data_IF_142593988104
#
_entry.id   IF_142593988104
#
_cell.length_a   1.000
_cell.length_b   1.000
_cell.length_c   1.000
_cell.angle_alpha   90.00
_cell.angle_beta   90.00
_cell.angle_gamma   90.00
#
_symmetry.space_group_name_H-M   'P 1'
#
loop_
_entity.id
_entity.type
_entity.pdbx_description
1 polymer ?
#
# COMPACT_ATOMS: atom_id res chain seq x y z
N UNK A 1 12.34 26.13 85.87
CA UNK A 1 13.75 26.79 85.51
C UNK A 1 13.30 27.42 84.12
N UNK A 2 13.79 28.62 83.32
CA UNK A 2 13.78 29.22 82.55
C UNK A 2 12.74 29.36 81.36
N UNK A 3 12.20 30.97 82.34
CA UNK A 3 11.42 31.60 80.75
C UNK A 3 12.14 31.78 79.51
N UNK A 4 11.69 31.75 78.40
CA UNK A 4 12.09 31.97 76.82
C UNK A 4 11.35 32.88 76.55
N UNK A 5 12.20 33.68 75.66
CA UNK A 5 11.83 35.24 75.37
C UNK A 5 10.42 35.21 74.42
N UNK A 6 9.94 36.11 74.11
CA UNK A 6 8.44 36.58 73.32
C UNK A 6 8.98 36.85 72.16
N UNK A 7 9.12 36.69 70.71
CA UNK A 7 9.53 37.58 69.68
C UNK A 7 8.84 38.64 69.42
N UNK A 8 9.44 39.82 69.21
CA UNK A 8 9.20 40.83 68.91
C UNK A 8 8.40 41.16 67.72
N UNK A 9 6.91 41.61 67.76
CA UNK A 9 6.37 41.72 66.11
C UNK A 9 7.13 43.31 65.98
N UNK A 10 7.53 42.97 64.65
CA UNK A 10 8.10 43.97 63.42
C UNK A 10 6.75 43.93 62.58
N UNK A 11 6.64 45.54 62.87
CA UNK A 11 5.39 45.75 62.30
C UNK A 11 5.04 45.32 60.67
N UNK A 12 4.28 45.24 60.40
CA UNK A 12 3.58 44.80 59.06
C UNK A 12 3.80 45.44 58.24
N UNK A 13 4.56 47.20 58.60
CA UNK A 13 4.74 48.28 57.46
C UNK A 13 5.58 47.55 56.36
N UNK A 14 6.80 47.13 57.07
CA UNK A 14 8.31 47.10 56.42
C UNK A 14 8.19 45.92 55.59
N UNK A 15 7.50 45.20 55.66
CA UNK A 15 7.55 43.92 54.42
C UNK A 15 6.13 44.94 53.39
N UNK A 16 5.50 45.40 53.55
CA UNK A 16 5.10 46.01 52.52
C UNK A 16 6.11 46.98 51.60
N UNK A 17 6.48 47.49 51.83
CA UNK A 17 7.36 48.66 51.58
C UNK A 17 8.49 48.11 50.49
N UNK A 18 9.20 46.92 50.62
CA UNK A 18 9.92 45.93 49.92
C UNK A 18 9.56 45.46 48.89
N UNK A 19 8.15 45.02 49.09
CA UNK A 19 7.19 44.58 47.79
C UNK A 19 6.91 45.50 46.97
N UNK A 20 6.68 46.71 47.31
CA UNK A 20 6.10 48.03 46.47
C UNK A 20 7.61 48.12 45.57
N UNK A 21 8.94 48.55 46.16
CA UNK A 21 9.87 48.79 45.55
C UNK A 21 10.22 48.00 44.56
N UNK A 22 10.00 46.37 45.16
CA UNK A 22 10.69 45.06 43.91
C UNK A 22 9.39 45.09 42.91
N UNK A 23 7.90 45.51 42.92
CA UNK A 23 7.05 45.48 41.95
C UNK A 23 7.18 47.07 40.97
N UNK A 24 7.83 47.82 41.33
CA UNK A 24 8.09 49.57 40.95
C UNK A 24 9.50 48.75 39.95
N UNK A 25 10.11 48.08 40.37
CA UNK A 25 11.53 47.71 39.59
C UNK A 25 11.33 47.03 38.55
N UNK A 26 10.31 45.69 38.56
CA UNK A 26 10.10 44.66 37.46
C UNK A 26 9.26 45.45 36.67
N UNK A 27 8.45 46.49 37.27
CA UNK A 27 7.39 47.21 35.95
C UNK A 27 8.36 48.07 34.97
N UNK A 28 9.42 48.76 36.02
CA UNK A 28 10.03 49.89 35.03
C UNK A 28 11.16 48.76 34.33
N UNK A 29 11.37 47.46 34.57
CA UNK A 29 12.30 46.86 33.57
C UNK A 29 11.43 46.19 32.62
N UNK A 30 10.04 46.36 32.54
CA UNK A 30 8.66 45.76 31.62
C UNK A 30 8.31 46.97 30.92
N UNK A 31 8.65 48.12 30.82
CA UNK A 31 8.60 49.48 30.84
C UNK A 31 9.63 49.72 29.40
N UNK A 32 11.11 49.24 29.94
CA UNK A 32 11.99 49.39 29.29
C UNK A 32 11.92 48.78 27.88
N UNK A 33 11.92 47.22 28.24
CA UNK A 33 11.05 46.24 26.96
C UNK A 33 10.32 46.26 26.07
N UNK A 34 9.23 46.93 26.77
CA UNK A 34 8.05 47.65 25.84
C UNK A 34 8.27 48.78 24.73
N UNK A 35 9.70 49.55 25.07
CA UNK A 35 10.14 50.85 23.98
C UNK A 35 10.76 50.50 22.61
N UNK A 36 11.11 49.15 22.69
CA UNK A 36 11.80 48.74 21.29
C UNK A 36 10.82 48.01 20.45
N UNK A 37 10.00 47.63 21.11
CA UNK A 37 8.86 47.38 20.00
C UNK A 37 8.47 48.19 18.75
N UNK A 38 9.43 47.53 17.74
CA UNK A 38 9.48 48.51 16.59
C UNK A 38 7.87 47.83 15.87
N UNK A 39 7.35 49.01 15.83
CA UNK A 39 5.45 48.51 15.11
C UNK A 39 5.74 48.26 13.20
N UNK A 40 6.23 47.01 12.98
CA UNK A 40 6.59 47.57 11.55
C UNK A 40 5.03 47.80 11.18
N UNK A 41 5.70 48.86 9.93
CA UNK A 41 5.07 48.99 8.90
C UNK A 41 4.32 48.39 8.30
N UNK A 42 3.01 48.33 8.06
CA UNK A 42 1.85 47.45 7.12
C UNK A 42 2.46 46.86 5.87
N UNK A 43 3.25 47.42 5.20
CA UNK A 43 4.02 46.82 4.12
C UNK A 43 5.27 45.94 4.55
N UNK A 44 5.75 45.71 5.83
CA UNK A 44 6.86 45.10 6.03
C UNK A 44 6.03 43.54 6.37
N UNK A 45 4.91 43.87 7.40
CA UNK A 45 3.76 43.16 7.61
C UNK A 45 3.10 41.57 6.16
N UNK A 46 3.27 42.80 5.48
CA UNK A 46 2.69 42.57 4.33
C UNK A 46 3.84 41.16 3.59
N UNK A 47 4.73 41.79 3.96
CA UNK A 47 6.46 41.65 3.15
C UNK A 47 6.43 40.39 3.85
N UNK A 48 6.27 39.86 5.06
CA UNK A 48 6.56 38.53 5.85
C UNK A 48 5.60 37.71 5.48
N UNK A 49 4.50 38.47 5.57
CA UNK A 49 3.85 37.14 5.40
C UNK A 49 3.55 36.73 4.05
N UNK A 50 3.76 37.20 2.55
CA UNK A 50 4.27 36.85 1.31
C UNK A 50 5.51 35.58 1.46
N UNK A 51 6.20 36.51 2.07
CA UNK A 51 7.79 35.34 2.19
C UNK A 51 7.70 33.99 3.40
N UNK A 52 6.74 33.97 4.40
CA UNK A 52 6.21 32.83 5.24
C UNK A 52 5.39 31.89 4.31
N UNK A 53 4.36 32.49 3.32
CA UNK A 53 3.36 31.53 2.72
C UNK A 53 4.69 31.14 1.32
N UNK A 54 5.54 31.96 0.79
CA UNK A 54 6.22 30.94 -0.05
C UNK A 54 7.09 30.13 0.61
N UNK A 55 7.84 30.17 1.58
CA UNK A 55 8.36 29.09 2.38
C UNK A 55 7.21 27.96 3.20
N UNK A 56 6.41 28.01 3.34
CA UNK A 56 5.36 27.18 3.35
C UNK A 56 4.80 26.29 2.24
N UNK A 57 4.37 26.92 1.10
CA UNK A 57 4.25 26.22 -0.15
C UNK A 57 5.48 25.66 -0.36
N UNK A 58 6.80 25.92 -0.11
CA UNK A 58 8.26 25.14 -0.77
C UNK A 58 8.33 23.91 0.34
N UNK A 59 7.96 24.10 1.35
CA UNK A 59 8.10 23.03 2.62
C UNK A 59 7.42 21.99 2.12
N UNK A 60 5.81 22.52 1.94
CA UNK A 60 4.56 21.42 1.51
C UNK A 60 5.33 20.54 0.41
N UNK A 61 5.75 21.46 -0.72
CA UNK A 61 6.21 20.45 -1.99
C UNK A 61 7.72 19.54 -1.35
N UNK A 62 8.82 19.86 -0.68
CA UNK A 62 9.73 19.33 -0.55
C UNK A 62 9.23 18.17 0.49
N UNK A 63 8.01 18.11 0.98
CA UNK A 63 7.80 17.14 2.46
C UNK A 63 6.50 16.05 1.04
N UNK A 64 6.23 16.28 -0.18
CA UNK A 64 4.96 16.06 -1.04
C UNK A 64 6.44 15.34 -1.22
N UNK A 65 7.29 15.56 -2.22
CA UNK A 65 8.25 15.24 -2.67
C UNK A 65 8.63 13.71 -1.70
N UNK A 66 9.52 13.93 -0.85
CA UNK A 66 9.63 12.97 0.43
C UNK A 66 8.66 12.14 0.52
N UNK A 67 7.62 12.28 0.57
CA UNK A 67 6.09 11.38 1.02
C UNK A 67 6.10 10.26 -0.40
N UNK A 68 6.15 11.04 -1.37
CA UNK A 68 6.22 10.23 -3.02
C UNK A 68 7.08 9.30 -2.50
N UNK A 69 8.54 9.75 -2.58
CA UNK A 69 9.95 8.83 -2.29
C UNK A 69 9.89 7.42 -1.86
N UNK A 70 9.30 7.81 -0.79
CA UNK A 70 9.18 6.85 0.56
C UNK A 70 7.59 6.08 -0.02
N UNK A 71 6.90 6.38 -0.66
CA UNK A 71 5.63 5.59 -0.88
C UNK A 71 6.68 4.55 -2.59
N UNK A 72 7.26 4.86 -2.92
CA UNK A 72 7.72 4.41 -4.04
C UNK A 72 8.83 2.97 -3.53
N UNK A 73 9.48 3.21 -2.41
CA UNK A 73 10.12 2.38 -1.76
C UNK A 73 9.76 0.96 -1.68
N UNK A 74 8.03 0.79 -1.28
CA UNK A 74 7.29 -0.57 -1.51
C UNK A 74 6.74 -0.92 -2.45
N UNK A 75 7.19 -2.41 -2.67
CA UNK A 75 5.61 -2.81 -3.74
C UNK A 75 4.17 -2.07 -3.76
N UNK A 76 4.02 -1.80 -2.42
CA UNK A 76 2.43 -1.88 -1.76
C UNK A 76 2.17 -0.25 -1.95
N UNK A 77 3.67 0.09 -1.93
CA UNK A 77 3.50 1.97 -2.17
C UNK A 77 3.43 2.16 -3.53
N UNK A 78 4.55 1.46 -4.31
CA UNK A 78 4.40 1.64 -5.84
C UNK A 78 2.72 1.75 -6.31
N UNK A 79 2.42 -0.06 -6.07
CA UNK A 79 1.02 0.01 -6.22
C UNK A 79 -0.08 1.05 -5.63
N UNK A 80 0.54 1.16 -4.90
CA UNK A 80 -0.61 2.24 -4.47
C UNK A 80 -0.56 4.16 -5.12
N UNK A 81 0.85 4.45 -5.51
CA UNK A 81 0.87 5.38 -6.69
C UNK A 81 0.48 4.99 -7.79
N UNK A 82 0.08 4.05 -8.15
CA UNK A 82 -0.17 3.65 -9.64
C UNK A 82 -1.57 3.49 -9.56
N UNK A 83 -2.78 3.47 -8.62
CA UNK A 83 -4.08 3.38 -8.70
C UNK A 83 -4.70 4.31 -9.49
N UNK A 84 -4.09 5.39 -9.15
CA UNK A 84 -4.82 6.90 -10.25
C UNK A 84 -4.69 6.67 -12.03
N UNK A 85 -3.48 5.83 -12.01
CA UNK A 85 -3.22 6.00 -13.81
C UNK A 85 -4.04 5.27 -14.78
N UNK A 86 -3.61 5.93 -15.66
CA UNK A 86 -4.17 5.34 -16.95
C UNK A 86 -4.22 3.83 -16.57
N UNK A 87 -5.23 2.90 -17.09
CA UNK A 87 -5.19 1.41 -17.77
C UNK A 87 -4.61 1.27 -18.90
N UNK A 88 -3.47 0.80 -18.62
CA UNK A 88 -2.55 0.29 -19.85
C UNK A 88 -2.86 -1.36 -20.56
N UNK A 89 -2.51 -2.24 -19.59
CA UNK A 89 -3.20 -3.72 -20.50
C UNK A 89 -4.27 -4.00 -19.30
N UNK A 90 -4.91 -4.73 -19.29
CA UNK A 90 -5.88 -5.88 -18.70
C UNK A 90 -6.14 -7.07 -19.75
N UNK A 91 -5.69 -8.39 -18.99
CA UNK A 91 -5.74 -9.51 -19.70
C UNK A 91 -5.78 -10.61 -18.44
N UNK A 92 -6.27 -11.77 -19.38
CA UNK A 92 -7.14 -12.97 -18.46
C UNK A 92 -6.42 -14.27 -19.13
N UNK A 93 -6.12 -15.41 -18.56
CA UNK A 93 -5.54 -16.50 -19.17
C UNK A 93 -7.37 -17.36 -19.94
N UNK A 94 -7.30 -18.24 -21.08
CA UNK A 94 -8.02 -18.66 -22.04
C UNK A 94 -8.55 -19.39 -20.65
N UNK A 95 -7.41 -20.32 -20.21
CA UNK A 95 -8.42 -21.65 -19.39
C UNK A 95 -9.36 -21.13 -18.54
N UNK A 96 -9.39 -19.73 -17.76
CA UNK A 96 -10.26 -19.51 -16.84
C UNK A 96 -11.94 -19.05 -17.48
N UNK A 97 -11.79 -19.03 -18.43
CA UNK A 97 -13.19 -19.45 -19.38
C UNK A 97 -13.59 -20.30 -20.34
N UNK A 98 -12.81 -21.34 -20.28
CA UNK A 98 -13.06 -22.78 -20.65
C UNK A 98 -14.13 -23.36 -20.70
N UNK A 99 -15.30 -23.59 -21.74
CA UNK A 99 -16.29 -24.14 -21.14
C UNK A 99 -15.84 -25.62 -20.91
N UNK A 100 -17.00 -26.37 -20.07
CA UNK A 100 -16.93 -27.45 -19.41
C UNK A 100 -15.38 -27.94 -19.28
N UNK A 101 -15.02 -27.35 -18.00
CA UNK A 101 -13.39 -27.67 -18.32
C UNK A 101 -13.29 -28.91 -17.20
N UNK A 102 -12.48 -29.68 -17.47
CA UNK A 102 -12.42 -31.32 -17.16
C UNK A 102 -11.30 -31.46 -15.95
N UNK A 103 -10.92 -30.49 -15.50
CA UNK A 103 -10.00 -29.97 -13.93
C UNK A 103 -10.85 -28.59 -13.37
N UNK A 104 -10.80 -28.12 -11.93
CA UNK A 104 -10.76 -26.87 -11.96
C UNK A 104 -9.93 -25.70 -12.57
N UNK A 105 -10.04 -24.78 -13.28
CA UNK A 105 -9.08 -23.40 -13.65
C UNK A 105 -8.14 -23.28 -13.04
N UNK A 106 -7.13 -22.80 -13.13
CA UNK A 106 -6.36 -22.16 -12.78
C UNK A 106 -5.30 -21.27 -13.58
N UNK A 107 -5.48 -20.05 -13.38
CA UNK A 107 -5.14 -19.31 -14.77
C UNK A 107 -5.14 -17.57 -14.28
N UNK A 108 -3.99 -16.71 -14.87
CA UNK A 108 -3.64 -15.70 -14.14
C UNK A 108 -5.27 -14.32 -14.50
N UNK A 109 -5.10 -13.57 -14.07
CA UNK A 109 -5.85 -11.94 -14.27
C UNK A 109 -4.60 -11.02 -14.12
N UNK A 110 -4.56 -10.34 -15.22
CA UNK A 110 -3.49 -9.60 -15.08
C UNK A 110 -4.01 -7.90 -15.39
N UNK A 111 -3.31 -6.92 -14.97
CA UNK A 111 -4.19 -5.27 -14.76
C UNK A 111 -2.89 -4.38 -14.89
N UNK A 112 -2.65 -3.53 -15.45
CA UNK A 112 -1.76 -3.04 -15.47
C UNK A 112 -1.70 -1.13 -15.67
N UNK A 113 -0.84 -0.48 -15.11
CA UNK A 113 -1.56 0.84 -15.33
C UNK A 113 0.02 1.66 -15.04
N UNK A 114 -0.08 2.85 -16.06
CA UNK A 114 0.66 4.01 -16.22
C UNK A 114 1.02 4.47 -14.58
N UNK A 115 2.21 5.06 -14.12
CA UNK A 115 2.85 4.95 -12.88
C UNK A 115 3.70 6.64 -12.91
N UNK A 116 4.27 6.91 -11.77
CA UNK A 116 5.11 7.73 -11.58
C UNK A 116 6.61 7.21 -12.24
N UNK A 117 7.01 8.32 -12.38
CA UNK A 117 8.62 8.14 -13.31
C UNK A 117 8.41 7.89 -14.63
N UNK A 118 7.25 7.74 -15.27
CA UNK A 118 7.17 7.08 -16.54
C UNK A 118 7.66 5.54 -16.96
N UNK A 119 6.68 5.14 -15.36
CA UNK A 119 6.87 3.27 -15.27
C UNK A 119 5.81 3.30 -15.34
N UNK A 120 5.61 1.45 -15.79
CA UNK A 120 4.30 0.60 -15.60
C UNK A 120 4.14 -0.16 -14.22
N UNK A 121 3.29 -0.20 -13.70
CA UNK A 121 3.09 -0.72 -12.33
C UNK A 121 1.78 -1.86 -13.01
N UNK A 122 2.72 -3.13 -12.66
CA UNK A 122 1.55 -4.43 -13.05
C UNK A 122 1.75 -5.46 -12.06
N UNK A 123 0.20 -5.91 -11.89
CA UNK A 123 -0.42 -7.14 -11.30
C UNK A 123 -1.13 -8.34 -11.84
N UNK A 124 -0.44 -9.13 -11.40
CA UNK A 124 -0.95 -10.93 -11.87
C UNK A 124 -1.05 -11.33 -10.52
N UNK A 125 -2.71 -11.84 -10.78
CA UNK A 125 -3.46 -12.47 -9.99
C UNK A 125 -3.70 -13.80 -10.10
N UNK A 126 -3.18 -15.01 -9.76
CA UNK A 126 -3.13 -16.14 -10.00
C UNK A 126 -4.54 -16.57 -9.02
N UNK A 127 -5.68 -16.93 -10.04
CA UNK A 127 -6.81 -16.84 -9.75
C UNK A 127 -6.94 -18.69 -9.50
N UNK A 128 -7.57 -19.30 -9.18
CA UNK A 128 -7.66 -20.63 -8.62
C UNK A 128 -9.37 -20.59 -8.79
N UNK A 129 -10.50 -21.39 -9.39
CA UNK A 129 -11.65 -21.59 -9.29
C UNK A 129 -12.12 -22.64 -8.93
N UNK A 130 -11.09 -23.46 -8.19
CA UNK A 130 -11.42 -24.97 -7.73
C UNK A 130 -12.03 -24.48 -6.18
N UNK A 131 -11.68 -23.68 -5.84
CA UNK A 131 -11.31 -23.37 -4.21
C UNK A 131 -10.76 -22.06 -3.37
N UNK A 132 -9.82 -21.82 -4.50
CA UNK A 132 -8.58 -21.18 -3.03
C UNK A 132 -9.21 -19.24 -3.95
N UNK A 133 -9.59 -19.40 -4.81
CA UNK A 133 -9.79 -18.00 -4.95
C UNK A 133 -8.52 -17.06 -5.53
N UNK A 134 -8.10 -16.45 -5.14
CA UNK A 134 -6.92 -15.68 -5.47
C UNK A 134 -5.54 -16.47 -4.37
N UNK A 135 -4.99 -17.44 -5.07
CA UNK A 135 -4.06 -18.42 -4.80
C UNK A 135 -2.82 -17.46 -4.60
N UNK A 136 -2.24 -17.14 -5.46
CA UNK A 136 -1.21 -16.03 -5.13
C UNK A 136 -1.43 -15.15 -6.07
N UNK A 137 -0.56 -13.94 -5.74
CA UNK A 137 -0.17 -12.67 -6.37
C UNK A 137 1.25 -12.36 -6.70
N UNK A 138 1.85 -11.96 -7.82
CA UNK A 138 2.64 -11.45 -8.50
C UNK A 138 2.67 -9.75 -8.74
N UNK A 139 3.48 -8.59 -8.76
CA UNK A 139 3.59 -8.00 -9.26
C UNK A 139 5.09 -7.00 -9.78
N UNK A 140 5.19 -6.31 -10.74
CA UNK A 140 5.96 -5.74 -11.16
C UNK A 140 6.03 -4.16 -11.60
N UNK A 141 7.21 -3.24 -11.54
CA UNK A 141 7.13 -1.98 -11.52
C UNK A 141 8.12 -1.30 -12.70
N UNK A 142 7.87 -1.32 -13.98
CA UNK A 142 8.96 -1.03 -15.06
C UNK A 142 9.03 -0.38 -15.68
N UNK A 143 9.96 0.17 -16.84
CA UNK A 143 10.00 1.18 -17.81
C UNK A 143 9.18 0.49 -18.85
N UNK A 144 8.68 1.53 -19.67
CA UNK A 144 7.67 0.87 -21.06
C UNK A 144 8.35 -0.14 -21.61
N UNK A 145 9.51 0.11 -21.75
CA UNK A 145 10.15 -0.65 -23.08
C UNK A 145 10.32 -2.31 -22.36
N UNK A 146 10.96 -2.42 -21.25
CA UNK A 146 10.72 -3.71 -20.20
C UNK A 146 9.15 -4.49 -20.39
N UNK A 147 8.50 -3.60 -19.91
CA UNK A 147 7.21 -3.84 -20.21
C UNK A 147 6.56 -4.55 -21.12
N UNK A 148 6.68 -3.79 -22.01
CA UNK A 148 6.12 -4.38 -23.57
C UNK A 148 6.91 -5.64 -23.86
N UNK A 149 8.49 -5.73 -23.41
CA UNK A 149 8.82 -7.20 -23.91
C UNK A 149 7.84 -7.85 -23.28
N UNK A 150 7.75 -7.80 -21.96
CA UNK A 150 7.29 -9.04 -20.94
C UNK A 150 5.71 -9.27 -21.85
N UNK A 151 4.63 -8.50 -21.89
CA UNK A 151 3.83 -8.56 -22.79
C UNK A 151 3.38 -9.39 -24.31
N UNK A 152 4.52 -9.02 -24.72
CA UNK A 152 4.55 -9.25 -26.50
C UNK A 152 4.92 -10.70 -26.14
N UNK A 153 5.83 -10.97 -25.13
CA UNK A 153 6.30 -12.63 -25.16
C UNK A 153 4.91 -13.45 -24.62
N UNK A 154 4.12 -13.00 -23.49
CA UNK A 154 3.51 -13.70 -22.83
C UNK A 154 1.99 -14.02 -24.22
N UNK A 155 1.83 -12.66 -24.89
CA UNK A 155 0.94 -12.88 -25.96
C UNK A 155 1.38 -13.75 -26.81
N UNK A 156 2.35 -13.84 -27.36
CA UNK A 156 3.32 -14.55 -28.21
C UNK A 156 3.09 -16.40 -27.81
N UNK A 157 3.15 -16.64 -26.99
CA UNK A 157 3.24 -17.46 -25.69
C UNK A 157 1.13 -17.82 -25.82
N UNK A 158 0.33 -17.21 -26.13
CA UNK A 158 -0.75 -17.51 -25.71
C UNK A 158 -1.44 -18.08 -24.85
N UNK A 159 -0.80 -17.21 -23.46
CA UNK A 159 -0.75 -17.45 -22.07
C UNK A 159 -1.91 -16.53 -21.73
N UNK A 160 -2.10 -15.22 -22.12
CA UNK A 160 -2.87 -14.10 -21.95
C UNK A 160 -3.59 -13.99 -23.09
N UNK A 161 -5.18 -13.30 -22.83
CA UNK A 161 -5.75 -12.39 -23.82
C UNK A 161 -6.23 -11.70 -23.25
N UNK A 162 -6.09 -10.10 -24.19
CA UNK A 162 -6.83 -8.79 -23.26
C UNK A 162 -8.46 -8.87 -23.20
N UNK A 163 -8.54 -8.45 -22.07
CA UNK A 163 -10.27 -8.62 -21.90
C UNK A 163 -10.46 -7.05 -20.67
N UNK A 164 -11.64 -6.85 -21.24
CA UNK A 164 -12.07 -5.63 -19.98
C UNK A 164 -11.96 -5.63 -18.62
N UNK A 165 -11.47 -4.13 -18.18
CA UNK A 165 -11.21 -4.31 -16.54
C UNK A 165 -12.60 -4.64 -15.84
N UNK A 166 -13.41 -4.19 -15.83
CA UNK A 166 -14.53 -4.82 -15.24
C UNK A 166 -14.58 -6.07 -15.05
N UNK A 167 -14.64 -6.38 -15.95
CA UNK A 167 -14.93 -8.52 -15.91
C UNK A 167 -13.89 -8.53 -15.18
N UNK A 168 -12.78 -8.06 -15.99
CA UNK A 168 -11.31 -9.28 -14.58
C UNK A 168 -11.01 -9.25 -13.22
N UNK A 169 -11.94 -7.70 -12.91
CA UNK A 169 -11.88 -7.38 -11.17
C UNK A 169 -13.33 -8.33 -10.87
N UNK A 170 -14.70 -8.52 -11.73
CA UNK A 170 -15.31 -9.59 -11.59
C UNK A 170 -15.04 -10.78 -11.55
N UNK A 171 -14.30 -11.63 -12.25
CA UNK A 171 -13.64 -13.02 -12.29
C UNK A 171 -13.07 -12.86 -10.51
N UNK A 172 -12.17 -12.13 -10.38
CA UNK A 172 -11.24 -11.99 -8.92
C UNK A 172 -12.33 -11.91 -7.95
N UNK A 173 -13.33 -11.14 -7.92
CA UNK A 173 -14.42 -11.01 -6.66
C UNK A 173 -14.64 -12.13 -6.59
N UNK A 174 -15.36 -12.76 -7.76
CA UNK A 174 -16.11 -13.90 -7.82
C UNK A 174 -15.32 -14.97 -6.70
N UNK A 175 -13.73 -15.05 -7.80
CA UNK A 175 -13.39 -16.20 -7.37
C UNK A 175 -12.80 -15.88 -5.60
N UNK A 176 -12.62 -14.79 -4.92
CA UNK A 176 -12.39 -14.70 -3.79
C UNK A 176 -13.76 -15.17 -2.89
N UNK A 177 -15.25 -14.72 -3.21
CA UNK A 177 -15.85 -14.94 -2.94
C UNK A 177 -16.43 -16.28 -2.50
N UNK A 178 -15.93 -17.20 -3.64
CA UNK A 178 -16.12 -18.41 -3.53
C UNK A 178 -14.84 -19.16 -2.69
N UNK A 179 -13.48 -18.80 -2.59
CA UNK A 179 -12.93 -19.06 -1.85
C UNK A 179 -13.40 -18.65 -0.20
N UNK A 180 -14.35 -17.67 0.03
CA UNK A 180 -14.79 -17.36 1.52
C UNK A 180 -15.48 -18.54 1.75
N UNK A 181 -17.02 -18.55 0.67
CA UNK A 181 -18.00 -19.55 0.70
C UNK A 181 -17.34 -20.79 1.25
N UNK A 182 -16.04 -21.24 1.07
CA UNK A 182 -15.02 -22.49 1.48
C UNK A 182 -14.57 -22.35 2.58
N UNK A 183 -14.15 -21.24 3.34
CA UNK A 183 -13.91 -20.72 4.38
C UNK A 183 -12.25 -20.66 4.38
N UNK A 184 -11.90 -20.35 3.04
CA UNK A 184 -10.32 -20.38 2.60
C UNK A 184 -10.39 -17.99 2.36
N UNK A 185 -9.60 -17.55 2.08
CA UNK A 185 -9.07 -16.41 2.36
C UNK A 185 -8.49 -16.42 1.07
N UNK A 186 -8.00 -15.29 0.15
CA UNK A 186 -7.62 -14.86 -0.66
C UNK A 186 -5.80 -14.58 -0.23
N UNK A 187 -4.61 -14.85 -1.35
CA UNK A 187 -3.10 -14.76 -0.67
C UNK A 187 -2.99 -13.36 0.33
N UNK A 188 -2.54 -13.24 1.10
CA UNK A 188 -2.67 -12.29 2.38
C UNK A 188 -1.55 -10.91 1.11
N UNK A 189 -1.06 -11.33 0.39
CA UNK A 189 -0.62 -10.36 -0.62
C UNK A 189 -1.15 -9.67 -1.83
N UNK A 190 -2.32 -10.36 -1.66
CA UNK A 190 -3.50 -10.02 -2.96
C UNK A 190 -3.54 -8.15 -2.10
N UNK A 191 -3.92 -7.99 -0.73
CA UNK A 191 -4.08 -6.27 -0.43
C UNK A 191 -3.08 -5.57 -0.57
N UNK A 192 -1.56 -6.03 -0.97
CA UNK A 192 -0.83 -4.90 -1.22
C UNK A 192 -0.83 -4.61 -3.05
N UNK A 193 -1.90 -5.40 -4.03
CA UNK A 193 -1.91 -5.38 -5.43
C UNK A 193 -3.08 -4.84 -5.79
N UNK A 194 -4.07 -4.95 -4.86
CA UNK A 194 -5.58 -4.60 -4.74
C UNK A 194 -5.93 -2.97 -5.51
N UNK A 195 -5.09 -2.14 -4.87
CA UNK A 195 -4.81 -0.97 -5.14
C UNK A 195 -4.93 -0.39 -6.57
N UNK A 196 -4.61 -1.20 -7.89
CA UNK A 196 -4.57 -1.14 -8.96
C UNK A 196 -6.06 -1.62 -9.19
N UNK A 197 -7.06 -1.99 -8.70
CA UNK A 197 -8.19 -2.23 -8.99
C UNK A 197 -9.29 -0.64 -8.79
N UNK A 198 -8.53 0.12 -8.44
CA UNK A 198 -9.48 1.34 -7.84
C UNK A 198 -9.91 2.08 -9.24
N UNK A 199 -11.18 2.75 -8.96
CA UNK A 199 -12.26 3.21 -10.13
C UNK A 199 -12.52 2.37 -10.76
N UNK A 200 -12.06 1.11 -10.89
CA UNK A 200 -12.76 -0.26 -11.47
C UNK A 200 -13.81 -0.38 -10.92
N UNK A 201 -15.47 -0.50 -11.27
CA UNK A 201 -16.38 -1.45 -10.94
C UNK A 201 -16.28 -2.73 -11.45
N UNK A 202 -16.32 -3.61 -10.16
CA UNK A 202 -16.57 -5.41 -11.03
C UNK A 202 -18.11 -5.17 -11.74
N UNK A 203 -17.88 -5.68 -12.77
CA UNK A 203 -18.88 -6.36 -13.99
C UNK A 203 -19.22 -7.62 -13.32
N UNK A 204 -20.85 -8.14 -13.14
CA UNK A 204 -21.13 -9.69 -13.02
C UNK A 204 -20.84 -10.45 -13.89
N UNK A 205 -19.88 -11.80 -13.60
CA UNK A 205 -19.30 -12.20 -14.31
C UNK A 205 -20.91 -13.81 -14.49
N UNK A 206 -21.91 -13.64 -13.86
CA UNK A 206 -22.96 -14.71 -14.59
C UNK A 206 -22.14 -16.06 -14.08
N UNK A 207 -22.64 -16.95 -14.72
CA UNK A 207 -22.67 -18.63 -14.99
C UNK A 207 -21.23 -18.43 -16.38
N UNK A 208 -20.48 -17.33 -16.52
CA UNK A 208 -19.15 -17.28 -17.14
C UNK A 208 -18.24 -18.27 -16.45
N UNK A 209 -18.04 -18.57 -15.25
CA UNK A 209 -16.83 -19.17 -14.68
C UNK A 209 -17.56 -20.72 -14.51
N UNK A 210 -16.93 -21.75 -13.91
CA UNK A 210 -16.88 -22.62 -13.46
C UNK A 210 -16.37 -22.62 -12.44
N UNK A 211 -17.10 -23.14 -10.94
CA UNK A 211 -16.34 -23.35 -9.94
C UNK A 211 -16.16 -24.45 -9.56
N UNK A 212 -15.20 -25.27 -8.90
CA UNK A 212 -14.93 -26.59 -8.30
C UNK A 212 -15.37 -27.39 -9.45
N UNK A 213 -15.17 -28.76 -9.09
CA UNK A 213 -15.25 -29.73 -10.10
C UNK A 213 -16.86 -30.58 -9.53
N UNK A 214 -16.95 -30.73 -10.62
CA UNK A 214 -18.54 -32.25 -10.63
C UNK A 214 -19.36 -31.39 -9.11
N UNK A 215 -19.69 -30.11 -8.98
CA UNK A 215 -20.22 -29.42 -8.33
C UNK A 215 -20.13 -29.30 -6.89
N UNK A 216 -18.48 -29.86 -6.37
CA UNK A 216 -17.68 -29.90 -5.14
C UNK A 216 -16.59 -28.26 -5.02
N UNK A 217 -15.91 -28.31 -4.39
CA UNK A 217 -15.01 -27.37 -3.99
C UNK A 217 -13.83 -28.11 -4.23
N UNK A 218 -12.60 -27.83 -4.82
CA UNK A 218 -11.76 -28.70 -5.45
C UNK A 218 -10.00 -27.82 -5.38
N UNK A 219 -9.82 -28.62 -4.23
CA UNK A 219 -8.26 -28.17 -4.28
C UNK A 219 -7.26 -28.91 -4.98
N UNK A 220 -6.03 -28.13 -5.84
CA UNK A 220 -5.35 -28.64 -6.45
C UNK A 220 -4.05 -28.62 -5.61
N UNK A 221 -3.36 -29.04 -5.42
CA UNK A 221 -1.91 -29.04 -4.74
C UNK A 221 -1.18 -28.51 -5.94
N UNK A 222 -0.28 -27.19 -5.59
CA UNK A 222 0.38 -26.88 -6.47
C UNK A 222 2.14 -26.89 -6.51
N UNK A 223 3.09 -27.14 -7.09
CA UNK A 223 4.46 -27.51 -7.10
C UNK A 223 4.90 -26.32 -5.83
N UNK A 224 4.23 -25.63 -5.64
CA UNK A 224 4.94 -24.48 -4.47
C UNK A 224 4.48 -24.49 -3.30
N UNK A 225 2.70 -25.78 -3.41
CA UNK A 225 2.43 -25.99 -1.30
C UNK A 225 3.39 -26.51 -0.88
N UNK A 226 3.56 -25.95 0.29
CA UNK A 226 4.56 -27.17 1.33
C UNK A 226 3.20 -28.20 1.85
N UNK A 227 3.49 -28.76 2.57
CA UNK A 227 2.73 -30.02 3.42
C UNK A 227 1.94 -29.64 4.63
N UNK A 228 3.01 -28.18 5.25
CA UNK A 228 2.08 -27.38 6.02
C UNK A 228 0.93 -26.53 5.75
N UNK A 229 1.26 -25.90 4.51
CA UNK A 229 -0.11 -25.14 3.76
C UNK A 229 -1.04 -26.22 3.69
N UNK A 230 -0.98 -27.38 2.81
CA UNK A 230 -2.23 -28.12 2.30
C UNK A 230 -2.11 -28.86 3.42
N UNK A 231 -1.85 -28.77 4.60
CA UNK A 231 -3.03 -29.23 5.99
C UNK A 231 -3.46 -28.57 6.55
N UNK A 232 -3.43 -26.89 6.48
CA UNK A 232 -3.88 -25.51 7.01
C UNK A 232 -5.17 -26.04 5.55
N UNK A 233 -5.18 -26.02 4.49
CA UNK A 233 -6.52 -25.66 3.55
C UNK A 233 -7.39 -27.03 3.90
N UNK A 234 -7.06 -28.13 4.06
CA UNK A 234 -7.12 -29.04 4.29
C UNK A 234 -7.99 -29.35 5.59
N UNK A 235 -7.58 -28.58 6.63
CA UNK A 235 -8.46 -29.09 7.57
C UNK A 235 -9.06 -27.98 7.45
N UNK A 236 -9.55 -26.50 6.98
CA UNK A 236 -10.07 -25.24 6.95
C UNK A 236 -11.37 -26.16 5.87
N UNK A 237 -11.53 -26.59 5.05
CA UNK A 237 -12.19 -27.19 4.05
C UNK A 237 -13.21 -28.59 5.34
N UNK A 238 -12.31 -29.09 5.28
CA UNK A 238 -12.86 -30.04 6.17
C UNK A 238 -13.67 -29.30 7.64
N UNK A 239 -13.23 -28.46 8.06
CA UNK A 239 -14.03 -27.46 9.34
C UNK A 239 -15.23 -26.57 8.69
N UNK A 240 -15.05 -26.28 7.27
CA UNK A 240 -16.28 -25.58 6.82
C UNK A 240 -17.28 -26.35 6.41
N UNK A 241 -17.02 -27.33 5.30
CA UNK A 241 -17.37 -28.01 4.16
C UNK A 241 -17.78 -29.63 5.23
N UNK A 242 -17.20 -29.84 5.77
CA UNK A 242 -17.38 -31.21 6.51
C UNK A 242 -16.55 -32.48 5.25
N UNK A 243 -16.51 -33.65 5.79
CA UNK A 243 -16.23 -34.61 5.15
C UNK A 243 -17.28 -34.99 3.57
N UNK A 244 -16.37 -35.49 2.54
CA UNK A 244 -16.89 -35.73 1.17
C UNK A 244 -17.68 -34.33 0.40
N UNK A 245 -17.87 -33.70 1.22
CA UNK A 245 -17.87 -31.70 0.81
C UNK A 245 -17.01 -31.45 -0.51
N UNK A 246 -15.92 -31.47 -0.48
CA UNK A 246 -15.04 -31.09 -1.12
C UNK A 246 -14.08 -32.25 -1.71
N UNK A 247 -12.85 -31.82 -2.92
CA UNK A 247 -11.68 -32.99 -3.33
C UNK A 247 -11.03 -32.09 -2.96
N UNK A 248 -9.98 -33.16 -3.03
CA UNK A 248 -8.37 -32.83 -2.66
C UNK A 248 -7.45 -33.52 -3.72
N UNK A 249 -6.76 -32.53 -4.38
CA UNK A 249 -5.98 -33.62 -5.67
C UNK A 249 -4.58 -32.94 -5.81
N UNK A 250 -3.88 -33.98 -6.42
CA UNK A 250 -2.31 -33.49 -6.73
C UNK A 250 -2.36 -32.77 -7.94
N UNK A 251 -1.73 -31.67 -8.28
CA UNK A 251 -1.70 -31.24 -9.56
C UNK A 251 -0.66 -32.34 -10.64
N UNK A 252 -1.49 -32.88 -11.75
CA UNK A 252 -0.37 -33.71 -12.78
C UNK A 252 0.48 -32.59 -13.40
N UNK A 253 1.90 -32.89 -13.44
CA UNK A 253 2.56 -31.90 -14.07
C UNK A 253 2.40 -31.68 -15.41
N UNK A 254 2.35 -30.76 -15.80
CA UNK A 254 1.99 -29.78 -17.43
C UNK A 254 1.22 -28.68 -17.84
N UNK A 255 1.10 -27.63 -16.51
CA UNK A 255 0.76 -26.14 -16.96
C UNK A 255 1.95 -25.08 -17.13
N UNK A 256 2.37 -24.62 -18.02
CA UNK A 256 3.51 -23.32 -18.26
C UNK A 256 3.56 -23.00 -17.22
N UNK A 257 4.23 -22.79 -16.24
CA UNK A 257 4.65 -21.84 -15.29
C UNK A 257 4.96 -20.33 -15.58
N UNK A 258 4.31 -19.46 -14.97
CA UNK A 258 4.39 -17.95 -15.43
C UNK A 258 6.13 -17.61 -14.75
N UNK A 259 6.58 -18.33 -13.77
CA UNK A 259 7.76 -18.18 -13.27
C UNK A 259 9.20 -18.44 -14.22
N UNK A 260 9.11 -18.97 -15.46
CA UNK A 260 10.49 -18.84 -16.50
C UNK A 260 10.23 -17.06 -16.68
N UNK A 261 9.53 -16.40 -16.31
CA UNK A 261 9.90 -14.52 -16.33
C UNK A 261 10.58 -14.37 -15.19
N UNK A 262 11.69 -13.74 -15.50
CA UNK A 262 12.87 -13.16 -14.32
C UNK A 262 11.96 -12.06 -13.60
N UNK A 263 10.83 -12.75 -12.35
CA UNK A 263 10.46 -11.49 -11.65
C UNK A 263 11.65 -11.54 -11.04
N UNK A 264 12.20 -9.93 -11.31
CA UNK A 264 12.70 -9.00 -10.44
C UNK A 264 13.06 -9.29 -9.11
N UNK A 265 13.60 -10.49 -8.57
CA UNK A 265 13.66 -9.89 -6.73
C UNK A 265 13.77 -8.71 -6.22
N UNK A 266 12.78 -8.52 -5.22
CA UNK A 266 13.47 -7.38 -4.33
C UNK A 266 15.09 -6.61 -4.59
N UNK A 267 15.41 -5.56 -5.16
CA UNK A 267 16.36 -5.13 -4.94
C UNK A 267 16.25 -4.24 -3.73
N UNK A 268 16.48 -4.54 -2.75
CA UNK A 268 16.86 -4.27 -1.62
C UNK A 268 17.87 -2.89 -1.82
N UNK A 269 17.51 -1.69 -2.12
CA UNK A 269 18.06 -0.42 -2.27
C UNK A 269 18.28 -0.08 -0.38
N UNK A 270 18.95 -1.10 0.12
CA UNK A 270 19.33 -0.39 1.65
C UNK A 270 20.64 0.20 1.62
N UNK A 271 20.40 1.40 1.60
CA UNK A 271 21.59 2.61 1.96
C UNK A 271 22.81 2.35 1.30
N UNK A 272 22.97 3.93 -0.15
CA UNK A 272 23.99 4.36 -0.01
C UNK A 272 23.99 5.68 -0.72
N UNK A 273 22.79 6.70 0.25
CA UNK A 273 22.99 7.67 0.39
C UNK A 273 24.67 8.55 0.41
N UNK A 274 25.50 8.80 -0.08
CA UNK A 274 26.84 9.31 -0.02
C UNK A 274 26.16 10.50 -0.32
N UNK A 275 26.08 11.84 0.32
CA UNK A 275 26.17 12.97 0.74
C UNK A 275 27.21 13.96 -0.77
N UNK A 276 26.36 14.01 -1.46
CA UNK A 276 27.03 15.54 -2.77
C UNK A 276 27.11 16.66 -2.05
N UNK A 277 27.96 16.82 -1.00
CA UNK A 277 28.24 18.32 -0.76
C UNK A 277 28.16 19.24 -2.03
N UNK A 278 27.05 20.05 -1.61
CA UNK A 278 27.26 21.01 -2.76
C UNK A 278 28.20 22.06 -2.36
N UNK A 279 29.22 21.88 -2.37
CA UNK A 279 30.62 23.18 -1.95
C UNK A 279 30.20 24.41 -3.27
N UNK A 280 30.22 25.22 -2.16
CA UNK A 280 29.31 26.12 -2.50
C UNK A 280 30.51 27.40 -3.64
N UNK A 281 30.24 28.15 -4.84
CA UNK A 281 30.94 29.07 -6.08
C UNK A 281 31.42 29.91 -5.14
N UNK A 282 33.28 30.61 -5.02
CA UNK A 282 33.98 31.97 -4.93
C UNK A 282 34.10 31.69 -6.82
#
# INVERSE_FOLDING_TARGET
MSEGPQPILRSSAERLGKADSLRRYLNQQRTCLNHGGSTMAKSEQQKQKKLAKLKAKELRKKKELARQQQMLTSMAGKMRAAATGTIKDCMISPDLLAPNPTSPAIGHVMLSRTAPGSQIAAAFFLVDLGCMGVKDVAGNYRTQTEYNDVISDMQSRQMLQPCEPEFARGVVEAAIAYAESCGLQPHPDYSKFAPLWHHIEPASVGDTLAFGMNGKPTYIAGPYDDMGRQTRIYNRLLETLGEGNFEFAMATSGAPSFDDFELDEEIDLSEENSMVRIDSAE
#
